data_IF_204387483775
#
_entry.id   IF_204387483775
#
_cell.length_a   1.000
_cell.length_b   1.000
_cell.length_c   1.000
_cell.angle_alpha   90.00
_cell.angle_beta   90.00
_cell.angle_gamma   90.00
#
_symmetry.space_group_name_H-M   'P 1'
#
loop_
_entity.id
_entity.type
_entity.pdbx_description
1 polymer ?
#
# COMPACT_ATOMS: atom_id res chain seq x y z
N UNK A 1 -4.73 -62.70 -39.88
CA UNK A 1 -5.97 -62.41 -38.96
C UNK A 1 -5.61 -62.61 -38.17
N UNK A 2 -6.18 -61.33 -37.14
CA UNK A 2 -6.96 -60.98 -35.82
C UNK A 2 -5.32 -60.21 -34.90
N UNK A 3 -5.16 -59.28 -34.39
CA UNK A 3 -5.17 -58.49 -33.29
C UNK A 3 -4.73 -58.93 -31.94
N UNK A 4 -4.02 -58.76 -31.16
CA UNK A 4 -4.49 -57.81 -30.03
C UNK A 4 -3.07 -57.39 -29.75
N UNK A 5 -2.89 -56.33 -28.76
CA UNK A 5 -3.60 -55.74 -28.54
C UNK A 5 -2.55 -54.53 -27.00
N UNK A 6 -2.35 -53.27 -27.51
CA UNK A 6 -1.69 -52.14 -26.69
C UNK A 6 -2.69 -51.94 -25.49
N UNK A 7 -1.92 -51.92 -24.14
CA UNK A 7 -3.06 -51.48 -22.74
C UNK A 7 -2.05 -50.16 -22.93
N UNK A 8 -2.51 -49.13 -22.90
CA UNK A 8 -2.38 -47.86 -22.30
C UNK A 8 -3.38 -48.43 -20.82
N UNK A 9 -2.39 -47.70 -20.22
CA UNK A 9 -3.39 -47.25 -18.50
C UNK A 9 -3.16 -45.75 -18.56
N UNK A 10 -4.50 -45.56 -18.68
CA UNK A 10 -5.05 -44.29 -18.40
C UNK A 10 -5.44 -43.98 -17.06
N UNK A 11 -4.54 -42.80 -16.63
CA UNK A 11 -4.80 -42.16 -15.41
C UNK A 11 -5.38 -40.41 -15.55
N UNK A 12 -6.68 -41.48 -15.60
CA UNK A 12 -7.64 -40.26 -15.89
C UNK A 12 -8.32 -39.54 -14.85
N UNK A 13 -7.79 -37.97 -14.35
CA UNK A 13 -9.14 -37.00 -13.37
C UNK A 13 -9.39 -37.71 -12.66
N UNK A 14 -9.67 -37.16 -11.15
CA UNK A 14 -10.90 -36.65 -10.55
C UNK A 14 -10.45 -35.71 -9.64
N UNK A 15 -10.40 -34.47 -10.23
CA UNK A 15 -10.92 -33.12 -9.70
C UNK A 15 -11.58 -32.23 -10.62
N UNK A 16 -12.52 -32.77 -11.01
CA UNK A 16 -13.64 -32.14 -12.13
C UNK A 16 -14.70 -32.40 -11.21
N UNK A 17 -15.31 -31.02 -10.49
CA UNK A 17 -16.78 -31.46 -9.99
C UNK A 17 -16.65 -30.08 -9.10
N UNK A 18 -16.73 -28.56 -9.41
CA UNK A 18 -16.98 -27.32 -8.63
C UNK A 18 -17.27 -26.43 -9.66
N UNK A 19 -17.61 -26.49 -11.08
CA UNK A 19 -18.20 -25.34 -11.73
C UNK A 19 -19.31 -25.47 -11.56
N UNK A 20 -19.82 -24.15 -10.74
CA UNK A 20 -21.64 -23.91 -10.59
C UNK A 20 -21.52 -23.17 -11.69
N UNK A 21 -21.77 -22.98 -13.33
CA UNK A 21 -22.20 -21.92 -14.18
C UNK A 21 -23.02 -20.84 -13.81
N UNK A 22 -23.10 -19.24 -12.65
CA UNK A 22 -23.53 -18.15 -12.72
C UNK A 22 -24.13 -18.23 -14.03
N UNK A 23 -24.93 -18.07 -14.42
CA UNK A 23 -25.60 -17.29 -15.51
C UNK A 23 -25.98 -15.82 -15.03
N UNK A 24 -24.99 -14.88 -16.13
CA UNK A 24 -24.86 -13.44 -15.81
C UNK A 24 -26.61 -13.24 -15.81
N UNK A 25 -27.14 -12.66 -14.90
CA UNK A 25 -28.40 -11.66 -15.21
C UNK A 25 -28.00 -10.22 -16.22
N UNK A 26 -28.84 -10.68 -17.49
CA UNK A 26 -28.56 -9.35 -18.59
C UNK A 26 -29.01 -7.99 -17.46
N UNK A 27 -28.12 -7.32 -17.17
CA UNK A 27 -28.46 -6.06 -16.94
C UNK A 27 -28.99 -4.98 -18.16
N UNK A 28 -29.99 -4.56 -17.78
CA UNK A 28 -30.79 -3.19 -18.65
C UNK A 28 -29.72 -1.72 -17.87
N UNK A 29 -29.40 -1.36 -19.40
CA UNK A 29 -28.70 0.19 -18.60
C UNK A 29 -29.49 0.55 -17.62
N UNK A 30 -29.03 0.89 -16.37
CA UNK A 30 -29.08 1.74 -15.40
C UNK A 30 -28.39 3.63 -15.88
N UNK A 31 -29.18 4.50 -15.19
CA UNK A 31 -28.87 5.94 -15.33
C UNK A 31 -27.60 6.15 -14.82
N UNK A 32 -26.55 6.55 -15.54
CA UNK A 32 -25.23 7.08 -14.71
C UNK A 32 -25.68 8.26 -13.73
N UNK A 33 -25.46 8.10 -12.43
CA UNK A 33 -25.55 8.80 -11.60
C UNK A 33 -23.78 9.02 -11.41
N UNK A 34 -23.59 10.33 -11.65
CA UNK A 34 -22.47 11.00 -11.07
C UNK A 34 -22.04 11.24 -9.67
N UNK A 35 -22.07 9.93 -8.88
CA UNK A 35 -21.80 9.53 -7.24
C UNK A 35 -20.55 9.15 -7.35
N UNK A 36 -19.62 10.39 -7.97
CA UNK A 36 -18.02 10.33 -7.03
C UNK A 36 -18.54 9.76 -5.59
N UNK A 37 -17.67 8.73 -4.97
CA UNK A 37 -17.36 8.63 -3.88
C UNK A 37 -16.74 9.25 -2.52
N UNK A 38 -17.42 9.92 -1.52
CA UNK A 38 -16.75 10.68 -0.40
C UNK A 38 -15.89 10.12 0.21
N UNK A 39 -14.98 9.48 -0.68
CA UNK A 39 -13.66 8.67 0.07
C UNK A 39 -12.74 9.09 1.07
N UNK A 40 -12.58 10.74 0.78
CA UNK A 40 -12.27 11.75 1.64
C UNK A 40 -11.79 12.13 3.46
N UNK A 41 -13.26 11.85 3.67
CA UNK A 41 -13.77 11.55 5.03
C UNK A 41 -13.59 10.80 6.02
N UNK A 42 -13.66 9.22 5.36
CA UNK A 42 -14.01 7.62 5.84
C UNK A 42 -12.09 8.04 6.54
N UNK A 43 -10.99 8.20 5.62
CA UNK A 43 -9.63 8.33 5.93
C UNK A 43 -8.63 9.00 6.41
N UNK A 44 -9.68 10.56 6.39
CA UNK A 44 -8.88 11.66 7.32
C UNK A 44 -8.60 11.04 8.83
N UNK A 45 -9.85 9.83 9.16
CA UNK A 45 -9.97 9.41 10.72
C UNK A 45 -9.15 8.23 10.90
N UNK A 46 -8.60 7.99 9.78
CA UNK A 46 -7.45 6.91 9.90
C UNK A 46 -5.56 6.89 9.73
N UNK A 47 -5.67 8.20 9.33
CA UNK A 47 -4.39 8.70 9.33
C UNK A 47 -4.01 9.68 9.69
N UNK A 48 -4.40 9.72 10.90
CA UNK A 48 -4.01 10.92 12.06
C UNK A 48 -2.88 11.15 11.84
N UNK A 49 -2.30 12.37 11.98
CA UNK A 49 -0.97 13.21 11.56
C UNK A 49 0.26 12.96 11.93
N UNK A 50 0.68 12.19 11.21
CA UNK A 50 1.98 10.94 11.32
C UNK A 50 3.44 12.11 11.88
N UNK A 51 3.40 13.08 12.07
CA UNK A 51 4.52 14.21 12.29
C UNK A 51 5.03 14.03 13.91
N UNK A 52 4.59 13.70 14.66
CA UNK A 52 4.43 14.19 16.17
C UNK A 52 5.00 13.27 17.62
N UNK A 53 5.57 12.43 16.71
CA UNK A 53 5.82 11.15 18.09
C UNK A 53 7.95 12.41 17.65
N UNK A 54 7.34 13.08 19.35
CA UNK A 54 8.70 13.65 19.92
C UNK A 54 9.43 11.93 20.68
N UNK A 55 10.15 11.41 19.98
CA UNK A 55 10.74 10.18 20.02
C UNK A 55 11.70 10.63 21.91
N UNK A 56 11.75 11.67 21.97
CA UNK A 56 12.78 11.93 23.31
C UNK A 56 12.10 12.48 24.45
N UNK A 57 11.55 11.68 24.97
CA UNK A 57 11.98 12.02 26.42
C UNK A 57 13.07 11.30 27.27
N UNK A 58 14.23 12.92 27.83
CA UNK A 58 15.17 12.16 28.55
C UNK A 58 14.80 11.89 30.04
N UNK A 59 15.06 10.20 30.66
CA UNK A 59 15.14 10.29 31.99
C UNK A 59 16.14 11.44 32.71
N UNK A 60 15.58 11.49 34.27
CA UNK A 60 16.22 12.55 34.71
C UNK A 60 17.82 12.23 35.69
N UNK A 61 18.09 10.96 34.91
CA UNK A 61 19.33 10.72 35.23
C UNK A 61 20.63 10.37 33.83
N UNK A 62 19.45 11.13 32.42
CA UNK A 62 20.73 11.69 31.56
C UNK A 62 21.07 9.94 30.49
N UNK A 63 20.13 9.18 30.44
CA UNK A 63 20.42 7.97 30.17
C UNK A 63 20.10 8.03 28.57
N UNK A 64 21.57 7.47 27.75
CA UNK A 64 21.65 7.58 26.06
C UNK A 64 20.96 6.33 25.90
N UNK A 65 20.02 5.53 26.17
CA UNK A 65 19.19 4.35 25.84
C UNK A 65 18.67 4.73 24.44
N UNK A 66 17.60 5.86 24.64
CA UNK A 66 16.93 5.91 23.14
C UNK A 66 17.65 7.00 22.23
N UNK A 67 18.82 6.97 22.16
CA UNK A 67 19.72 7.10 21.02
C UNK A 67 20.68 5.62 20.65
N UNK A 68 21.05 5.13 21.74
CA UNK A 68 21.91 3.67 21.34
C UNK A 68 20.25 2.60 20.84
N UNK A 69 18.95 3.18 20.85
CA UNK A 69 18.04 2.25 20.22
C UNK A 69 17.75 2.84 18.57
N UNK A 70 18.19 4.29 18.66
CA UNK A 70 17.40 5.04 17.38
C UNK A 70 19.34 4.74 16.58
N UNK A 71 19.94 4.40 16.95
CA UNK A 71 21.67 3.71 16.62
C UNK A 71 21.69 2.61 15.88
N UNK A 72 21.27 1.83 17.17
CA UNK A 72 20.97 0.23 16.89
C UNK A 72 19.81 0.14 15.51
N UNK A 73 18.47 0.51 15.62
CA UNK A 73 17.83 0.39 14.42
C UNK A 73 18.23 1.19 13.03
N UNK A 74 19.03 1.91 13.18
CA UNK A 74 19.70 3.01 11.78
C UNK A 74 20.64 2.14 11.31
N UNK A 75 21.33 1.66 11.99
CA UNK A 75 22.50 0.01 12.00
C UNK A 75 21.74 -1.01 10.94
N UNK A 76 20.78 -1.72 11.89
CA UNK A 76 20.02 -2.86 11.22
C UNK A 76 19.19 -2.15 10.46
N UNK A 77 18.97 -0.96 9.87
CA UNK A 77 18.07 -0.87 8.75
C UNK A 77 19.04 -0.82 7.87
N UNK A 78 20.60 0.07 7.81
CA UNK A 78 21.44 -0.34 7.05
C UNK A 78 21.94 -1.69 6.81
N UNK A 79 22.44 -2.11 7.77
CA UNK A 79 22.80 -3.74 7.51
C UNK A 79 21.60 -4.48 6.29
N UNK A 80 20.35 -4.07 6.85
CA UNK A 80 19.63 -4.75 5.78
C UNK A 80 19.34 -4.27 4.75
N UNK A 81 19.48 -2.81 4.24
CA UNK A 81 20.06 -2.28 3.09
C UNK A 81 21.15 -2.65 2.46
N UNK A 82 22.13 -3.09 3.11
CA UNK A 82 23.88 -3.51 2.41
C UNK A 82 23.68 -4.92 1.98
N UNK A 83 22.90 -5.70 2.78
CA UNK A 83 23.04 -7.40 2.07
C UNK A 83 22.00 -7.00 1.14
N UNK A 84 22.43 -6.98 -0.27
CA UNK A 84 21.89 -7.17 -1.57
C UNK A 84 21.59 -8.68 -1.67
N UNK A 85 22.05 -10.11 -1.04
CA UNK A 85 21.75 -11.15 -1.05
C UNK A 85 20.73 -11.51 -1.16
N UNK A 86 20.54 -12.52 -2.22
CA UNK A 86 19.02 -13.55 -2.45
C UNK A 86 18.50 -14.32 -0.53
N UNK A 87 19.81 -13.72 -0.18
CA UNK A 87 19.30 -15.06 1.53
C UNK A 87 18.41 -14.05 2.38
N UNK A 88 17.63 -12.01 1.98
CA UNK A 88 17.06 -11.75 2.74
C UNK A 88 15.95 -12.00 2.26
N UNK A 89 15.15 -12.31 1.15
CA UNK A 89 14.14 -12.82 0.66
C UNK A 89 13.16 -13.73 1.36
N UNK A 90 14.21 -14.61 1.93
CA UNK A 90 14.30 -15.43 3.05
C UNK A 90 13.64 -15.60 4.63
N UNK A 91 14.21 -14.10 5.30
CA UNK A 91 13.92 -14.21 6.06
C UNK A 91 12.42 -13.62 6.44
N UNK A 92 12.17 -13.12 5.62
CA UNK A 92 10.62 -12.33 5.61
C UNK A 92 9.85 -13.13 5.08
N UNK A 93 9.56 -14.67 4.80
CA UNK A 93 9.47 -15.71 4.23
C UNK A 93 9.30 -16.97 5.75
N UNK A 94 10.02 -16.00 6.89
CA UNK A 94 10.00 -17.13 8.34
C UNK A 94 8.99 -16.78 9.28
N UNK A 95 8.03 -15.00 9.09
CA UNK A 95 6.96 -15.44 9.82
C UNK A 95 5.27 -15.50 9.52
N UNK A 96 5.27 -17.18 10.24
CA UNK A 96 3.69 -17.18 9.88
C UNK A 96 2.90 -16.11 10.48
N UNK A 97 1.75 -16.40 9.72
CA UNK A 97 0.46 -15.24 10.18
C UNK A 97 0.44 -15.53 11.64
N UNK A 98 0.45 -16.85 12.75
CA UNK A 98 -0.15 -16.57 13.80
C UNK A 98 1.44 -15.63 14.98
N UNK A 99 2.26 -15.88 14.40
CA UNK A 99 3.21 -15.27 15.06
C UNK A 99 3.42 -13.74 14.63
N UNK A 100 3.10 -13.40 13.52
CA UNK A 100 1.98 -11.78 12.76
C UNK A 100 1.68 -11.35 13.97
N UNK A 101 0.40 -11.96 14.14
CA UNK A 101 -0.73 -11.94 14.74
C UNK A 101 -0.54 -11.80 16.20
N UNK A 102 0.16 -12.59 16.82
CA UNK A 102 1.02 -12.39 17.86
C UNK A 102 1.50 -11.78 18.47
N UNK A 103 2.37 -11.03 17.70
CA UNK A 103 2.97 -9.89 17.62
C UNK A 103 2.47 -8.42 18.09
N UNK A 104 1.85 -8.43 16.72
CA UNK A 104 0.96 -7.17 16.59
C UNK A 104 -0.29 -7.06 17.73
N UNK A 105 -0.73 -8.00 18.31
CA UNK A 105 -1.44 -8.32 19.44
C UNK A 105 -1.00 -7.97 21.00
N UNK A 106 0.78 -8.28 21.35
CA UNK A 106 1.19 -7.97 22.07
C UNK A 106 1.61 -6.40 22.01
N UNK A 107 1.72 -5.85 21.26
CA UNK A 107 2.19 -4.54 20.91
C UNK A 107 1.29 -3.73 21.29
N UNK A 108 -0.39 -3.94 20.66
CA UNK A 108 -1.86 -3.37 20.67
C UNK A 108 -2.17 -3.07 22.50
N UNK A 109 -1.46 -4.95 22.64
CA UNK A 109 -2.13 -4.57 24.93
C UNK A 109 -1.31 -3.57 25.35
N UNK A 110 0.30 -3.66 24.86
CA UNK A 110 0.98 -2.55 25.74
C UNK A 110 1.79 -1.08 25.22
N UNK A 111 0.46 -1.01 24.59
CA UNK A 111 0.46 0.73 23.77
C UNK A 111 0.35 1.42 25.51
N UNK A 112 -0.10 1.27 26.28
CA UNK A 112 -0.29 1.91 26.81
C UNK A 112 0.25 1.31 28.74
N UNK A 113 1.57 0.73 28.43
CA UNK A 113 1.90 -0.31 29.88
C UNK A 113 2.73 0.63 30.49
N UNK A 114 2.13 0.34 32.36
CA UNK A 114 2.32 1.24 32.89
C UNK A 114 4.30 1.78 33.12
N UNK A 115 5.10 0.79 32.49
CA UNK A 115 6.23 1.24 32.27
C UNK A 115 6.91 1.82 30.87
N UNK A 116 7.08 2.96 31.83
CA UNK A 116 7.51 4.04 30.34
C UNK A 116 8.31 3.72 29.34
N UNK A 117 9.48 2.45 29.38
CA UNK A 117 10.36 1.72 28.28
C UNK A 117 9.74 1.00 27.87
N UNK A 118 8.85 0.56 28.22
CA UNK A 118 8.09 -1.16 27.42
C UNK A 118 6.74 -0.21 26.90
N UNK A 119 6.27 0.65 27.29
CA UNK A 119 5.07 2.15 26.08
C UNK A 119 5.74 2.65 24.80
N UNK A 120 6.99 3.35 25.51
CA UNK A 120 7.89 4.06 24.12
C UNK A 120 7.97 3.04 23.23
N UNK A 121 8.96 1.87 23.63
CA UNK A 121 9.52 0.45 22.24
C UNK A 121 8.03 0.09 21.41
N UNK A 122 6.77 -0.62 22.33
CA UNK A 122 5.58 -1.20 21.77
C UNK A 122 5.25 0.16 21.08
N UNK A 123 5.92 1.55 21.03
CA UNK A 123 4.79 2.47 20.47
C UNK A 123 5.68 2.56 19.26
N UNK A 124 6.89 2.53 19.21
CA UNK A 124 7.66 2.93 18.37
C UNK A 124 7.81 1.84 17.70
N UNK A 125 7.93 0.30 17.91
CA UNK A 125 7.43 -0.72 16.75
C UNK A 125 6.13 -1.00 16.27
N UNK A 126 5.16 -0.48 16.82
CA UNK A 126 3.58 -0.28 16.73
C UNK A 126 4.00 1.02 15.40
N UNK A 127 4.60 2.13 15.46
CA UNK A 127 4.75 2.97 14.13
C UNK A 127 5.55 2.26 12.89
N UNK A 128 6.50 1.79 13.28
CA UNK A 128 7.51 1.01 12.06
C UNK A 128 6.79 -0.06 11.37
N UNK A 129 5.94 -0.56 12.23
CA UNK A 129 4.84 -1.55 11.30
C UNK A 129 3.53 -1.21 11.24
N UNK A 130 3.26 -0.21 11.09
CA UNK A 130 1.98 0.51 10.74
C UNK A 130 1.98 1.10 9.22
N UNK A 131 1.36 0.73 8.54
CA UNK A 131 2.07 1.32 6.93
C UNK A 131 3.05 0.32 6.50
N UNK A 132 3.34 -0.49 6.94
CA UNK A 132 4.71 -1.35 6.36
C UNK A 132 4.41 -3.04 5.44
N UNK A 133 5.37 -3.20 4.85
CA UNK A 133 5.37 -4.20 4.00
C UNK A 133 5.11 -3.88 2.89
N UNK A 134 4.22 -4.79 2.44
CA UNK A 134 2.94 -4.59 0.88
C UNK A 134 2.13 -3.17 1.19
N UNK A 135 1.47 -2.81 2.30
CA UNK A 135 0.87 -1.69 2.38
C UNK A 135 1.28 -0.01 2.01
N UNK A 136 3.27 -0.31 1.58
CA UNK A 136 3.77 0.82 1.19
C UNK A 136 3.21 1.04 -0.62
N UNK A 137 2.83 0.35 -1.11
CA UNK A 137 2.20 0.26 -2.64
C UNK A 137 1.30 1.37 -2.37
N UNK A 138 0.01 1.00 -1.21
CA UNK A 138 -0.76 1.65 -1.40
C UNK A 138 -0.61 2.84 -0.94
N UNK A 139 0.10 3.43 0.10
CA UNK A 139 0.84 4.54 0.61
C UNK A 139 0.77 5.50 0.02
N UNK A 140 2.12 5.34 -1.08
CA UNK A 140 2.78 5.69 -2.23
C UNK A 140 1.18 6.21 -3.24
N UNK A 141 0.83 5.32 -3.70
CA UNK A 141 -0.90 5.76 -4.74
C UNK A 141 -1.57 6.40 -3.99
N UNK A 142 -2.05 6.20 -2.76
CA UNK A 142 -2.73 6.99 -1.75
C UNK A 142 -2.17 8.75 -1.72
N UNK A 143 -1.01 8.93 -1.21
CA UNK A 143 -0.71 10.35 -1.14
C UNK A 143 -0.26 10.59 -2.32
N UNK A 144 0.07 10.09 -2.93
CA UNK A 144 0.39 10.60 -4.62
C UNK A 144 -0.73 10.95 -5.37
N UNK A 145 -2.12 9.89 -5.38
CA UNK A 145 -3.12 9.82 -5.94
C UNK A 145 -4.72 10.71 -5.67
N UNK A 146 -4.56 9.84 -4.67
CA UNK A 146 -6.16 9.66 -4.20
C UNK A 146 -6.02 11.43 -3.44
N UNK A 147 -5.13 11.83 -2.23
CA UNK A 147 -5.28 12.69 -1.60
C UNK A 147 -5.17 13.95 -2.49
N UNK A 148 -4.14 13.99 -3.14
CA UNK A 148 -3.97 14.95 -4.12
C UNK A 148 -5.05 15.77 -5.22
N UNK A 149 -5.58 14.73 -5.44
CA UNK A 149 -7.13 14.64 -6.36
C UNK A 149 -6.60 14.42 -7.63
N UNK A 150 -5.84 13.59 -7.99
CA UNK A 150 -5.00 13.81 -9.13
C UNK A 150 -5.62 13.30 -10.39
N UNK A 151 -5.76 14.34 -11.48
CA UNK A 151 -7.04 13.97 -12.47
C UNK A 151 -6.53 13.01 -12.96
N UNK A 152 -5.56 11.85 -12.81
CA UNK A 152 -5.42 10.69 -13.36
C UNK A 152 -6.37 9.83 -13.07
N UNK A 153 -6.63 10.21 -12.24
CA UNK A 153 -8.00 8.65 -11.70
C UNK A 153 -8.92 8.94 -12.13
N UNK A 154 -9.39 9.82 -13.10
CA UNK A 154 -10.89 9.81 -14.18
C UNK A 154 -10.05 9.63 -15.29
N UNK A 155 -8.65 9.49 -15.38
CA UNK A 155 -8.13 8.52 -17.05
C UNK A 155 -8.67 7.43 -17.40
N UNK A 156 -8.91 7.38 -18.68
CA UNK A 156 -9.98 6.58 -19.18
C UNK A 156 -8.79 5.24 -19.26
N UNK A 157 -7.16 5.34 -19.40
CA UNK A 157 -6.50 4.47 -19.28
C UNK A 157 -5.98 3.48 -18.03
N UNK A 158 -6.69 4.05 -17.04
CA UNK A 158 -6.25 3.37 -15.56
C UNK A 158 -7.57 3.63 -15.22
N UNK A 159 -8.75 3.16 -16.05
CA UNK A 159 -10.38 3.19 -14.92
C UNK A 159 -10.30 1.91 -14.21
N UNK A 160 -10.20 0.62 -14.59
CA UNK A 160 -9.74 -0.62 -14.25
C UNK A 160 -8.58 -0.89 -12.92
N UNK A 161 -7.80 -0.06 -13.15
CA UNK A 161 -6.97 0.37 -11.84
C UNK A 161 -7.71 1.01 -10.88
N UNK A 162 -8.27 2.12 -11.27
CA UNK A 162 -8.88 2.64 -10.35
C UNK A 162 -9.78 2.30 -9.20
N UNK A 163 -10.92 1.26 -10.19
CA UNK A 163 -11.97 0.34 -9.52
C UNK A 163 -11.01 -0.82 -8.99
N UNK A 164 -10.35 -1.19 -8.90
CA UNK A 164 -9.08 -1.94 -7.87
C UNK A 164 -8.80 -1.38 -6.67
N UNK A 165 -8.24 0.22 -6.87
CA UNK A 165 -7.81 1.52 -6.27
C UNK A 165 -9.22 1.34 -4.58
N UNK A 166 -10.35 1.45 -5.46
CA UNK A 166 -11.52 1.36 -4.73
C UNK A 166 -11.88 0.03 -3.47
N UNK A 167 -11.93 -0.74 -4.22
CA UNK A 167 -11.89 -1.99 -3.68
C UNK A 167 -10.97 -2.09 -3.06
N UNK A 168 -9.44 -2.05 -2.92
CA UNK A 168 -8.29 -2.14 -1.57
C UNK A 168 -8.74 -1.28 -0.59
N UNK A 169 -9.27 -0.05 -0.90
CA UNK A 169 -9.42 1.49 0.09
C UNK A 169 -10.69 0.42 1.02
N UNK A 170 -11.75 0.21 0.29
CA UNK A 170 -13.07 -0.53 1.15
C UNK A 170 -12.48 -1.10 2.21
N UNK A 171 -11.29 -2.73 1.53
CA UNK A 171 -11.15 -3.68 2.18
C UNK A 171 -10.44 -3.11 3.32
N UNK A 172 -9.34 -1.89 3.30
CA UNK A 172 -8.29 -1.66 4.32
C UNK A 172 -9.28 -0.95 5.61
N UNK A 173 -9.91 -0.17 5.09
CA UNK A 173 -11.34 0.42 5.93
C UNK A 173 -12.13 -0.78 6.62
N UNK A 174 -12.43 -1.24 6.31
CA UNK A 174 -13.07 -2.53 7.19
C UNK A 174 -12.46 -3.27 7.85
N UNK A 175 -11.30 -3.20 7.54
CA UNK A 175 -10.29 -3.99 8.74
C UNK A 175 -10.32 -3.21 10.15
N UNK A 176 -10.19 -4.17 11.28
CA UNK A 176 -9.91 -3.89 12.69
C UNK A 176 -9.36 -2.76 12.61
N UNK A 177 -7.94 -3.09 12.06
CA UNK A 177 -6.88 -2.09 12.10
C UNK A 177 -6.03 -2.14 11.22
N UNK A 178 -6.87 -0.97 10.07
CA UNK A 178 -6.19 -0.24 8.90
C UNK A 178 -4.96 -0.73 8.78
N UNK A 179 -3.99 0.07 9.74
CA UNK A 179 -2.48 0.58 9.70
C UNK A 179 -1.81 -0.67 9.50
N UNK A 180 -2.35 -1.92 9.91
CA UNK A 180 -1.63 -3.28 9.86
C UNK A 180 -2.10 -4.09 9.21
N UNK A 181 -3.31 -4.31 8.08
CA UNK A 181 -3.89 -5.07 6.77
C UNK A 181 -2.74 -5.64 6.21
N UNK A 182 -1.62 -5.42 5.86
CA UNK A 182 -0.56 -6.42 5.51
C UNK A 182 -0.66 -7.32 6.13
N UNK A 183 -0.05 -6.95 7.37
CA UNK A 183 0.67 -8.31 8.43
C UNK A 183 -0.74 -8.94 8.95
N UNK A 184 -1.60 -8.63 9.41
CA UNK A 184 -3.05 -9.24 10.02
C UNK A 184 -4.14 -9.67 8.46
N UNK A 185 -4.50 -9.57 7.64
CA UNK A 185 -4.90 -10.25 6.97
C UNK A 185 -4.79 -11.41 6.66
N UNK A 186 -5.73 -11.73 6.00
CA UNK A 186 -5.57 -13.47 5.23
C UNK A 186 -4.80 -13.34 4.09
N UNK A 187 -4.82 -14.77 3.49
CA UNK A 187 -3.53 -15.38 1.98
C UNK A 187 -4.50 -14.62 1.09
N UNK A 188 -5.89 -14.82 1.02
CA UNK A 188 -6.87 -13.88 -0.14
C UNK A 188 -6.69 -12.60 0.01
N UNK A 189 -6.95 -11.90 1.24
CA UNK A 189 -7.20 -10.53 1.23
C UNK A 189 -6.26 -9.95 0.61
N UNK A 190 -4.63 -10.69 1.27
CA UNK A 190 -3.24 -10.28 0.59
C UNK A 190 -3.39 -9.78 -0.95
N UNK A 191 -4.35 -10.51 -1.81
CA UNK A 191 -4.43 -10.40 -3.16
C UNK A 191 -5.02 -8.81 -3.41
N UNK A 192 -5.67 -8.22 -2.30
CA UNK A 192 -5.97 -6.79 -2.83
C UNK A 192 -4.59 -5.84 -2.65
N UNK A 193 -3.67 -6.18 -2.50
CA UNK A 193 -2.34 -5.60 -2.20
C UNK A 193 -1.17 -6.23 -3.66
N UNK A 194 -1.45 -6.90 -4.29
CA UNK A 194 -1.34 -7.16 -5.41
C UNK A 194 -1.04 -6.35 -6.79
N UNK A 195 0.63 -5.97 -6.50
CA UNK A 195 0.95 -4.52 -7.90
C UNK A 195 0.15 -4.88 -9.24
N UNK A 196 0.38 -6.07 -9.48
CA UNK A 196 -0.48 -6.59 -10.53
C UNK A 196 -1.37 -5.89 -10.92
N UNK A 197 -2.37 -5.72 -9.99
CA UNK A 197 -3.52 -4.88 -10.28
C UNK A 197 -3.43 -3.51 -10.49
N UNK A 198 -2.56 -2.97 -9.76
CA UNK A 198 -2.31 -1.17 -9.95
C UNK A 198 -1.05 -0.73 -11.10
N UNK A 199 -0.60 -1.88 -11.79
CA UNK A 199 0.87 -1.27 -12.63
C UNK A 199 0.83 -0.48 -13.05
N UNK A 200 -0.05 0.48 -13.63
CA UNK A 200 0.37 1.88 -14.48
C UNK A 200 -0.15 2.98 -13.30
N UNK A 201 -1.08 2.97 -12.51
CA UNK A 201 -1.28 3.95 -11.14
C UNK A 201 -0.36 3.72 -10.23
N UNK A 202 0.27 2.75 -9.76
CA UNK A 202 1.72 2.67 -8.72
C UNK A 202 2.40 3.31 -9.58
N UNK A 203 2.75 2.96 -10.89
CA UNK A 203 3.96 3.31 -11.68
C UNK A 203 4.58 5.17 -11.31
N UNK A 204 2.94 5.92 -12.01
CA UNK A 204 2.60 7.27 -12.19
C UNK A 204 2.96 7.68 -10.79
N UNK A 205 2.30 7.16 -9.58
CA UNK A 205 2.48 7.37 -8.44
C UNK A 205 3.71 7.33 -7.68
N UNK A 206 4.70 6.37 -8.25
CA UNK A 206 6.19 6.40 -7.80
C UNK A 206 7.12 6.99 -8.60
N UNK A 207 7.05 7.79 -9.78
CA UNK A 207 7.19 8.98 -10.47
C UNK A 207 7.41 10.24 -10.21
N UNK A 208 5.45 10.20 -9.26
CA UNK A 208 4.99 11.63 -8.74
C UNK A 208 5.83 11.78 -7.50
N UNK A 209 6.34 10.66 -6.70
CA UNK A 209 6.90 10.59 -5.64
C UNK A 209 8.44 10.67 -5.51
N UNK A 210 9.40 10.45 -6.39
CA UNK A 210 10.14 10.75 -7.06
C UNK A 210 10.50 12.49 -7.22
N UNK A 211 9.43 12.71 -8.00
CA UNK A 211 9.97 14.42 -8.43
C UNK A 211 9.74 14.79 -7.13
N UNK A 212 8.60 14.65 -6.56
CA UNK A 212 8.86 15.70 -5.36
C UNK A 212 9.76 15.26 -4.19
N UNK A 213 10.54 14.30 -4.13
CA UNK A 213 11.29 14.14 -3.19
C UNK A 213 12.62 13.74 -3.35
N UNK A 214 13.33 14.81 -4.08
CA UNK A 214 15.00 15.04 -4.41
C UNK A 214 15.57 13.88 -3.31
N UNK A 215 14.89 13.22 -2.48
CA UNK A 215 16.04 12.71 -1.17
C UNK A 215 15.22 10.89 -1.08
N UNK A 216 14.90 10.95 -1.72
CA UNK A 216 14.31 9.27 -1.85
C UNK A 216 15.76 8.46 -2.82
N UNK A 217 16.06 7.01 -1.99
CA UNK A 217 17.11 6.29 -2.82
C UNK A 217 16.49 5.13 -3.65
N UNK A 218 17.26 4.98 -4.44
CA UNK A 218 16.67 4.20 -6.16
C UNK A 218 15.77 3.39 -5.54
N UNK A 219 16.37 2.65 -4.12
CA UNK A 219 16.58 1.25 -4.07
C UNK A 219 14.90 0.29 -4.47
N UNK A 220 13.70 0.80 -4.58
CA UNK A 220 12.61 0.30 -5.30
C UNK A 220 13.03 0.24 -6.82
N UNK A 221 13.91 -1.16 -6.73
CA UNK A 221 13.85 -1.80 -8.33
C UNK A 221 12.85 -2.56 -9.10
N UNK A 222 12.44 -1.33 -9.80
CA UNK A 222 11.21 -1.38 -11.30
C UNK A 222 10.92 -3.20 -11.04
N UNK A 223 11.34 -3.50 -11.04
CA UNK A 223 11.59 -5.16 -11.33
C UNK A 223 10.16 -5.11 -11.95
N UNK A 224 8.94 -5.20 -10.85
CA UNK A 224 7.93 -5.26 -10.21
C UNK A 224 6.94 -4.94 -11.08
N UNK A 225 7.34 -2.72 -11.59
CA UNK A 225 6.96 -2.40 -12.27
C UNK A 225 7.13 -2.47 -13.73
N UNK A 226 8.34 -3.18 -13.75
CA UNK A 226 8.84 -3.13 -15.47
C UNK A 226 7.86 -3.61 -16.62
N UNK A 227 6.36 -4.18 -16.30
CA UNK A 227 5.22 -4.51 -17.18
C UNK A 227 4.84 -3.01 -17.61
N UNK A 228 4.81 -1.90 -16.83
CA UNK A 228 3.92 -0.63 -17.14
C UNK A 228 4.75 -0.16 -18.26
N UNK A 229 3.57 0.59 -19.76
CA UNK A 229 4.41 0.94 -20.57
C UNK A 229 4.86 2.41 -20.17
N UNK A 230 6.20 2.62 -20.45
CA UNK A 230 6.90 3.65 -19.82
C UNK A 230 6.20 5.11 -20.73
N UNK A 231 5.60 4.91 -21.97
CA UNK A 231 5.42 6.05 -22.56
C UNK A 231 4.02 6.67 -21.61
N UNK A 232 3.36 5.80 -21.71
CA UNK A 232 1.98 5.93 -21.10
C UNK A 232 2.02 6.45 -19.77
N UNK A 233 3.15 5.77 -19.11
CA UNK A 233 3.13 6.21 -17.09
C UNK A 233 4.08 7.71 -17.95
N UNK A 234 4.52 7.75 -18.64
CA UNK A 234 5.33 9.82 -18.58
C UNK A 234 3.88 10.59 -19.11
N UNK A 235 3.26 9.93 -19.96
CA UNK A 235 2.44 10.92 -20.53
C UNK A 235 0.93 11.10 -19.48
N UNK A 236 0.49 9.91 -18.38
CA UNK A 236 -0.13 10.65 -17.63
C UNK A 236 0.21 11.67 -16.35
N UNK A 237 1.72 10.93 -16.51
CA UNK A 237 2.63 12.57 -15.11
C UNK A 237 2.36 13.65 -15.35
N UNK A 238 2.98 13.71 -17.08
CA UNK A 238 2.77 14.83 -17.75
C UNK A 238 1.36 15.56 -17.46
N UNK A 239 0.21 14.94 -17.58
CA UNK A 239 -0.70 15.01 -17.52
C UNK A 239 -0.79 15.74 -15.87
N UNK A 240 -1.09 14.82 -15.09
CA UNK A 240 -0.76 15.14 -13.95
C UNK A 240 -0.28 16.96 -13.52
N UNK A 241 0.92 16.58 -13.69
CA UNK A 241 1.16 18.33 -13.44
C UNK A 241 0.97 19.19 -14.57
N UNK A 242 0.42 19.02 -15.90
CA UNK A 242 0.01 20.58 -16.04
C UNK A 242 -1.51 20.67 -15.55
N UNK A 243 -2.55 19.85 -15.10
CA UNK A 243 -3.13 19.72 -14.35
C UNK A 243 -3.58 20.87 -13.42
N UNK A 244 -2.45 20.27 -12.23
CA UNK A 244 -2.22 20.88 -10.98
C UNK A 244 -1.85 22.31 -11.35
N UNK A 245 -1.01 22.26 -12.01
CA UNK A 245 -0.59 23.73 -12.62
C UNK A 245 -1.36 24.90 -12.74
N UNK A 246 -2.78 24.73 -13.84
CA UNK A 246 -3.84 24.75 -13.98
C UNK A 246 -4.40 25.34 -12.85
N UNK A 247 -4.91 24.60 -11.90
CA UNK A 247 -5.55 25.08 -10.49
C UNK A 247 -5.14 25.79 -9.55
N UNK A 248 -3.78 25.81 -9.27
CA UNK A 248 -2.98 26.47 -8.40
C UNK A 248 -2.77 28.31 -9.43
N UNK A 249 -3.28 28.72 -10.79
CA UNK A 249 -3.26 29.76 -11.49
C UNK A 249 -4.56 29.97 -11.08
N UNK A 250 -5.49 29.18 -10.98
CA UNK A 250 -7.53 29.75 -10.56
C UNK A 250 -7.13 29.90 -9.64
N UNK A 251 -6.74 29.69 -8.43
CA UNK A 251 -6.75 30.12 -7.01
C UNK A 251 -6.55 31.44 -6.65
N UNK A 252 -5.51 31.47 -7.30
CA UNK A 252 -4.59 33.15 -7.28
C UNK A 252 -5.55 34.17 -7.84
N UNK A 253 -6.16 33.66 -8.92
CA UNK A 253 -6.71 34.77 -9.31
C UNK A 253 -7.95 35.63 -8.71
N UNK A 254 -8.84 34.34 -8.52
CA UNK A 254 -9.93 34.92 -7.04
C UNK A 254 -9.43 35.34 -5.71
N UNK A 255 -8.66 35.33 -5.13
CA UNK A 255 -8.40 35.90 -3.92
C UNK A 255 -8.21 37.41 -4.26
N UNK A 256 -7.49 38.10 -5.68
CA UNK A 256 -7.69 39.48 -5.95
C UNK A 256 -9.22 40.01 -5.67
N UNK A 257 -9.94 40.60 -4.47
CA UNK A 257 -10.35 41.31 -4.31
C UNK A 257 -10.20 43.07 -4.28
N UNK A 258 -10.50 43.48 -5.74
CA UNK A 258 -10.44 44.65 -5.72
C UNK A 258 -11.43 45.59 -4.64
N UNK A 259 -10.40 46.79 -3.88
CA UNK A 259 -11.35 47.59 -3.07
C UNK A 259 -10.90 47.04 -1.15
N UNK A 260 -10.51 47.45 -0.64
CA UNK A 260 -10.33 48.20 0.67
C UNK A 260 -8.86 49.58 0.38
#
# INVERSE_FOLDING_TARGET
MRNAGRNQEESSNALDRCIVLSTRPRIGSLPRTNNQPNMEFEFNMMTGSMTDCNFYVPDSTGDSTGLSFRVAFDDAVKQVRTYNDDSHKKLCTCSTQPLRNTVINFLLNNLEHPNSQIRSLCQCLSYVLSWSGDMRVFTIMYERLVKTKSPVLSHSLVIAEVDNLEELVKAIASHTYPQYFSHLCSVSELFYLDVSRFRTLFAVALEMDIASNSSYSYDFKSENVSNAYPTTVQQLVKFHFSAMAKNQVSERILTTIPGI
#
